data_IF_543347586759
#
_entry.id   IF_543347586759
#
_cell.length_a   1.000
_cell.length_b   1.000
_cell.length_c   1.000
_cell.angle_alpha   90.00
_cell.angle_beta   90.00
_cell.angle_gamma   90.00
#
_symmetry.space_group_name_H-M   'P 1'
#
loop_
_entity.id
_entity.type
_entity.pdbx_description
1 polymer ?
#
# COMPACT_ATOMS: atom_id res chain seq x y z
N UNK A 1 21.25 -5.21 -6.83
CA UNK A 1 20.51 -4.21 -7.05
C UNK A 1 18.88 -5.41 -7.04
N UNK A 2 18.09 -4.80 -6.58
CA UNK A 2 16.49 -5.29 -6.84
C UNK A 2 16.46 -6.53 -7.75
N UNK A 3 16.00 -7.70 -7.44
CA UNK A 3 15.51 -8.65 -8.36
C UNK A 3 14.34 -8.24 -8.85
N UNK A 4 13.94 -7.97 -10.73
CA UNK A 4 13.33 -8.18 -11.21
C UNK A 4 11.81 -8.57 -10.87
N UNK A 5 11.99 -9.40 -10.06
CA UNK A 5 10.84 -9.98 -9.33
C UNK A 5 10.44 -9.42 -8.28
N UNK A 6 11.20 -9.03 -7.53
CA UNK A 6 10.48 -8.18 -5.80
C UNK A 6 10.04 -6.75 -6.52
N UNK A 7 11.06 -6.32 -7.54
CA UNK A 7 9.84 -4.62 -8.35
C UNK A 7 8.34 -5.41 -8.76
N UNK A 8 8.42 -6.20 -9.39
CA UNK A 8 6.77 -6.43 -10.03
C UNK A 8 5.78 -7.28 -8.54
N UNK A 9 6.40 -7.70 -7.74
CA UNK A 9 5.93 -8.31 -6.34
C UNK A 9 4.92 -6.94 -5.32
N UNK A 10 6.55 -5.60 -5.46
CA UNK A 10 5.68 -4.83 -4.97
C UNK A 10 4.65 -3.91 -5.71
N UNK A 11 5.23 -3.62 -6.70
CA UNK A 11 4.12 -3.20 -7.70
C UNK A 11 2.32 -3.91 -7.77
N UNK A 12 2.33 -4.80 -7.60
CA UNK A 12 1.22 -5.79 -7.45
C UNK A 12 1.15 -5.59 -6.47
N UNK A 13 1.86 -5.60 -5.45
CA UNK A 13 0.68 -5.50 -3.79
C UNK A 13 0.61 -3.89 -4.09
N UNK A 14 1.18 -3.24 -3.79
CA UNK A 14 0.43 -1.66 -4.02
C UNK A 14 -0.33 -1.42 -4.97
N UNK A 15 -0.80 -1.94 -5.95
CA UNK A 15 -1.73 -2.22 -6.82
C UNK A 15 -3.24 -2.88 -6.16
N UNK A 16 -3.09 -3.74 -5.75
CA UNK A 16 -3.76 -4.47 -4.76
C UNK A 16 -4.54 -3.67 -3.69
N UNK A 17 -3.70 -3.06 -3.13
CA UNK A 17 -3.69 -2.44 -2.02
C UNK A 17 -4.88 -0.84 -2.50
N UNK A 18 -4.35 -0.29 -3.18
CA UNK A 18 -5.13 0.82 -4.08
C UNK A 18 -6.55 0.41 -5.12
N UNK A 19 -6.93 -1.00 -4.96
CA UNK A 19 -7.73 -1.05 -5.72
C UNK A 19 -8.56 -1.77 -4.57
N UNK A 20 -8.10 -2.39 -3.78
CA UNK A 20 -8.84 -2.84 -2.72
C UNK A 20 -9.24 -2.31 -1.65
N UNK A 21 -8.79 -0.53 -1.68
CA UNK A 21 -9.35 0.64 -0.85
C UNK A 21 -10.60 1.18 -1.88
N UNK A 22 -10.18 1.10 -2.96
CA UNK A 22 -11.16 2.16 -4.00
C UNK A 22 -12.67 1.22 -3.71
N UNK A 23 -12.63 -0.39 -4.24
CA UNK A 23 -13.64 -1.13 -3.97
C UNK A 23 -14.12 -0.92 -2.96
N UNK A 24 -13.29 -1.39 -1.66
CA UNK A 24 -14.08 -1.47 0.08
C UNK A 24 -14.85 -0.15 0.26
N UNK A 25 -14.45 1.12 -0.34
CA UNK A 25 -15.03 2.04 -0.37
C UNK A 25 -16.40 2.38 -0.24
N UNK A 26 -16.32 1.86 -2.25
CA UNK A 26 -17.81 2.14 -2.72
C UNK A 26 -18.45 1.09 -2.55
N UNK A 27 -18.17 -0.54 -1.65
CA UNK A 27 -19.09 -1.33 -0.96
C UNK A 27 -19.57 -0.49 0.47
N UNK A 28 -18.46 -0.04 1.35
CA UNK A 28 -19.06 0.51 2.80
C UNK A 28 -20.08 1.68 2.43
N UNK A 29 -19.65 2.88 1.34
CA UNK A 29 -20.44 3.86 1.29
C UNK A 29 -21.87 3.29 1.00
N UNK A 30 -22.10 2.35 -0.28
CA UNK A 30 -23.14 2.04 -0.66
C UNK A 30 -24.04 1.30 0.49
N UNK A 31 -23.55 0.38 1.10
CA UNK A 31 -24.26 -0.77 1.89
C UNK A 31 -24.43 0.33 3.18
N UNK A 32 -23.08 0.41 4.03
CA UNK A 32 -22.81 1.21 5.45
C UNK A 32 -22.71 2.33 5.72
N UNK A 33 -22.88 3.53 5.02
CA UNK A 33 -22.17 5.26 4.58
C UNK A 33 -21.75 5.28 6.29
N UNK A 34 -22.73 5.17 7.31
CA UNK A 34 -21.97 6.07 8.87
C UNK A 34 -20.78 4.95 9.10
N UNK A 35 -20.38 3.57 8.52
CA UNK A 35 -19.13 2.95 9.21
C UNK A 35 -18.16 3.75 8.32
N UNK A 36 -18.06 4.23 7.24
CA UNK A 36 -17.11 4.83 6.11
C UNK A 36 -15.85 5.12 6.95
N UNK A 37 -15.73 5.85 8.16
CA UNK A 37 -14.57 6.11 9.09
C UNK A 37 -14.37 5.00 9.50
N UNK A 38 -15.19 4.38 9.94
CA UNK A 38 -14.31 3.33 10.25
C UNK A 38 -13.60 2.54 9.90
N UNK A 39 -13.91 1.95 8.43
CA UNK A 39 -13.33 1.57 7.36
C UNK A 39 -12.32 2.08 6.82
N UNK A 40 -11.84 3.58 6.39
CA UNK A 40 -11.12 4.61 6.58
C UNK A 40 -9.59 4.05 7.69
N UNK A 41 -10.11 3.95 8.96
CA UNK A 41 -9.69 3.76 9.89
C UNK A 41 -8.57 2.08 10.06
N UNK A 42 -9.37 1.41 9.33
CA UNK A 42 -9.11 -0.16 9.43
C UNK A 42 -8.31 -0.60 8.43
N UNK A 43 -8.95 0.20 7.32
CA UNK A 43 -8.05 -0.20 6.24
C UNK A 43 -6.65 0.65 6.21
N UNK A 44 -6.47 2.34 6.98
CA UNK A 44 -5.02 2.64 6.78
C UNK A 44 -4.36 1.77 8.15
N UNK A 45 -5.13 0.94 8.68
CA UNK A 45 -4.01 0.42 10.07
C UNK A 45 -3.57 -0.94 9.36
N UNK A 46 -4.58 -1.21 8.57
CA UNK A 46 -4.31 -2.83 7.65
C UNK A 46 -3.19 -2.17 6.82
N UNK A 47 -3.09 -1.67 5.79
CA UNK A 47 -2.06 -0.98 4.82
C UNK A 47 -1.31 -0.94 5.49
N UNK A 48 -1.01 -0.24 6.70
CA UNK A 48 0.44 -0.08 7.45
C UNK A 48 1.14 -0.90 8.14
N UNK A 49 0.00 -2.31 8.20
CA UNK A 49 1.04 -3.28 8.94
C UNK A 49 1.30 -4.41 8.14
N UNK A 50 0.23 -4.35 6.41
CA UNK A 50 1.33 -5.07 5.15
C UNK A 50 2.10 -4.39 4.86
N UNK A 51 2.28 -2.96 4.88
CA UNK A 51 3.85 -2.37 4.66
C UNK A 51 5.19 -2.89 5.59
N UNK A 52 4.82 -2.40 6.72
CA UNK A 52 5.58 -3.01 7.69
C UNK A 52 6.05 -4.46 8.00
N UNK A 53 5.28 -4.89 7.91
CA UNK A 53 5.39 -7.06 7.43
C UNK A 53 6.46 -7.20 6.41
N UNK A 54 5.64 -6.52 5.17
CA UNK A 54 6.77 -7.26 3.45
C UNK A 54 8.29 -6.13 3.79
N UNK A 55 8.12 -5.31 4.33
CA UNK A 55 9.66 -4.12 4.49
C UNK A 55 10.44 -5.41 5.48
N UNK A 56 9.89 -6.05 6.90
CA UNK A 56 10.28 -6.49 7.95
C UNK A 56 11.20 -8.13 6.97
N UNK A 57 9.56 -8.45 6.31
CA UNK A 57 10.31 -9.55 5.41
C UNK A 57 11.55 -9.88 4.93
N UNK A 58 11.55 -8.56 3.40
CA UNK A 58 12.61 -8.28 3.15
C UNK A 58 13.77 -8.31 3.45
N UNK A 59 14.34 -6.92 4.66
CA UNK A 59 14.84 -6.63 5.25
C UNK A 59 15.75 -7.56 5.83
N UNK A 60 14.79 -8.75 7.08
CA UNK A 60 15.61 -9.78 7.81
C UNK A 60 16.00 -10.87 7.23
N UNK A 61 14.66 -11.56 5.69
CA UNK A 61 15.16 -12.79 5.48
C UNK A 61 15.19 -12.56 3.97
N UNK A 62 15.53 -11.51 3.19
CA UNK A 62 15.56 -11.68 1.63
C UNK A 62 16.81 -10.73 1.53
N UNK A 63 17.09 -9.72 2.06
CA UNK A 63 18.05 -8.83 2.04
C UNK A 63 19.54 -9.09 2.14
N UNK A 64 20.18 -9.29 1.10
CA UNK A 64 21.93 -9.85 1.04
C UNK A 64 23.29 -8.59 1.38
N UNK A 65 22.27 -7.20 1.65
CA UNK A 65 23.17 -6.17 1.85
C UNK A 65 22.50 -4.96 2.24
N UNK A 66 22.93 -4.22 3.04
CA UNK A 66 22.07 -2.98 4.07
C UNK A 66 22.02 -1.68 2.49
N UNK A 67 22.57 -2.12 1.42
CA UNK A 67 22.54 -1.14 0.43
C UNK A 67 21.21 -1.70 -0.29
N UNK A 68 20.72 -3.13 -0.74
CA UNK A 68 19.89 -3.73 -1.00
C UNK A 68 18.77 -3.11 -0.03
N UNK A 69 18.72 -3.21 0.87
CA UNK A 69 17.43 -2.96 2.32
C UNK A 69 16.80 -1.47 2.43
N UNK A 70 18.35 -0.35 1.96
CA UNK A 70 18.17 1.05 1.92
C UNK A 70 16.98 0.95 0.60
N UNK A 71 17.67 0.79 -0.49
CA UNK A 71 16.94 0.64 -2.12
C UNK A 71 15.30 0.64 -2.24
N UNK A 72 15.04 -0.81 -1.27
CA UNK A 72 13.87 -1.65 -1.16
C UNK A 72 12.89 -0.52 -0.10
N UNK A 73 13.51 -0.29 0.57
CA UNK A 73 12.92 0.67 1.35
C UNK A 73 12.45 2.21 0.84
N UNK A 74 13.64 2.78 -0.04
CA UNK A 74 13.42 3.68 -0.47
C UNK A 74 12.25 3.78 -1.82
N UNK A 75 12.35 2.50 -2.85
CA UNK A 75 11.02 2.17 -3.55
C UNK A 75 9.80 2.19 -3.27
N UNK A 76 9.59 1.39 -1.92
CA UNK A 76 8.95 1.28 -1.10
C UNK A 76 7.75 2.66 -0.55
N UNK A 77 8.84 3.12 0.00
CA UNK A 77 8.13 4.84 0.38
C UNK A 77 7.69 5.94 -1.06
N UNK A 78 8.18 5.64 -2.62
CA UNK A 78 7.89 6.39 -3.77
C UNK A 78 6.78 5.66 -3.63
N UNK A 79 6.38 4.31 -3.96
CA UNK A 79 5.51 3.32 -4.16
C UNK A 79 4.22 3.99 -3.45
N UNK A 80 4.31 4.35 -2.08
CA UNK A 80 3.45 4.24 -0.59
C UNK A 80 2.73 6.01 -1.43
N UNK A 81 4.00 7.30 -1.27
CA UNK A 81 3.65 8.31 -1.49
C UNK A 81 3.02 8.45 -2.99
N UNK A 82 3.42 7.51 -4.29
CA UNK A 82 2.41 7.65 -5.70
C UNK A 82 0.87 7.00 -5.11
N UNK A 83 0.86 5.59 -4.49
CA UNK A 83 -0.20 5.41 -3.85
C UNK A 83 -1.55 6.44 -3.27
N UNK A 84 -0.47 7.10 -2.60
CA UNK A 84 -1.83 8.44 -1.56
C UNK A 84 -1.77 9.64 -2.44
N UNK A 85 -1.04 9.72 -3.38
CA UNK A 85 -1.65 10.85 -4.32
C UNK A 85 -2.72 10.64 -5.40
N UNK A 86 -2.57 9.61 -5.47
CA UNK A 86 -3.45 8.83 -6.42
C UNK A 86 -4.78 8.26 -5.91
N UNK A 87 -5.13 7.98 -4.82
CA UNK A 87 -5.87 8.14 -3.94
C UNK A 87 -7.03 9.56 -3.61
N UNK A 88 -5.83 10.24 -3.03
CA UNK A 88 -6.02 11.74 -2.59
C UNK A 88 -7.04 12.21 -4.37
N UNK A 89 -6.64 12.23 -5.14
CA UNK A 89 -6.80 12.99 -6.75
C UNK A 89 -8.33 11.86 -7.03
N UNK A 90 -8.21 10.86 -6.78
CA UNK A 90 -9.88 10.08 -7.10
C UNK A 90 -10.58 10.05 -5.86
N UNK A 91 -10.39 10.78 -4.36
CA UNK A 91 -11.31 10.55 -3.45
C UNK A 91 -12.40 12.50 -4.10
N UNK A 92 -10.88 13.39 -4.25
CA UNK A 92 -11.66 14.49 -4.52
C UNK A 92 -12.27 14.49 -5.65
N UNK A 93 -11.95 13.40 -6.69
CA UNK A 93 -12.96 13.55 -7.97
C UNK A 93 -14.36 12.61 -7.28
N UNK A 94 -14.35 11.96 -6.17
CA UNK A 94 -15.36 11.15 -5.68
C UNK A 94 -16.54 11.86 -4.48
N UNK A 95 -16.00 13.06 -4.00
CA UNK A 95 -16.66 14.54 -3.33
C UNK A 95 -17.16 15.05 -4.06
#
# INVERSE_FOLDING_TARGET
MLSPLTIFLLATMFTLLGVGWKKGYDFVKSRAPKQIVKFYFAYATFRMLTILLVTGVYVLFISQSRTESKTFVGIEFVLYVAMMVLTLKNNIKRS
#
